data_IF_107644855159
#
_entry.id   IF_107644855159
#
_cell.length_a   1.000
_cell.length_b   1.000
_cell.length_c   1.000
_cell.angle_alpha   90.00
_cell.angle_beta   90.00
_cell.angle_gamma   90.00
#
_symmetry.space_group_name_H-M   'P 1'
#
loop_
_entity.id
_entity.type
_entity.pdbx_description
1 polymer ?
#
# COMPACT_ATOMS: atom_id res chain seq x y z
N UNK A 1 -9.18 13.24 -6.44
CA UNK A 1 -9.43 12.51 -4.88
C UNK A 1 -9.27 11.20 -5.38
N UNK A 2 -8.62 10.22 -4.08
CA UNK A 2 -9.68 9.07 -3.81
C UNK A 2 -8.76 8.24 -2.67
N UNK A 3 -9.44 7.36 -2.44
CA UNK A 3 -9.19 6.48 -1.44
C UNK A 3 -8.26 5.56 -1.36
N UNK A 4 -7.50 5.61 -0.60
CA UNK A 4 -6.52 4.14 0.04
C UNK A 4 -7.25 3.28 0.85
N UNK A 5 -7.48 2.22 0.26
CA UNK A 5 -7.82 1.11 1.44
C UNK A 5 -6.48 0.19 1.65
N UNK A 6 -6.49 -0.73 3.08
CA UNK A 6 -4.89 -1.58 2.96
C UNK A 6 -5.75 -2.72 3.83
N UNK A 7 -5.28 -3.84 3.46
CA UNK A 7 -5.83 -4.92 4.01
C UNK A 7 -5.05 -6.23 4.54
N UNK A 8 -4.49 -6.40 6.40
CA UNK A 8 -4.00 -7.52 6.45
C UNK A 8 -4.29 -8.85 5.86
N UNK A 9 -3.35 -9.49 4.58
CA UNK A 9 -3.52 -10.75 4.54
C UNK A 9 -3.00 -12.07 5.10
N UNK A 10 -3.35 -12.45 6.46
CA UNK A 10 -2.84 -13.72 6.96
C UNK A 10 -2.16 -14.69 6.75
N UNK A 11 -1.97 -14.67 5.54
CA UNK A 11 -1.07 -15.77 4.50
C UNK A 11 0.20 -15.29 3.57
N UNK A 12 0.06 -13.73 3.40
CA UNK A 12 0.87 -13.21 2.45
C UNK A 12 2.24 -13.62 2.67
N UNK A 13 3.20 -13.32 1.62
CA UNK A 13 4.61 -13.80 1.72
C UNK A 13 5.29 -12.54 2.57
N UNK A 14 4.78 -11.57 3.25
CA UNK A 14 5.19 -10.45 3.64
C UNK A 14 5.61 -9.07 2.60
N UNK A 15 4.90 -8.85 1.25
CA UNK A 15 4.99 -8.27 0.54
C UNK A 15 3.52 -7.21 0.47
N UNK A 16 3.96 -5.91 -0.23
CA UNK A 16 2.45 -5.16 -0.78
C UNK A 16 1.96 -5.43 -1.58
N UNK A 17 0.84 -5.88 -1.88
CA UNK A 17 -0.01 -6.49 -3.06
C UNK A 17 -0.81 -5.63 -3.67
N UNK A 18 -0.83 -4.86 -4.78
CA UNK A 18 -1.86 -4.52 -5.59
C UNK A 18 -3.34 -5.26 -5.27
N UNK A 19 -4.30 -4.63 -5.57
CA UNK A 19 -5.70 -5.94 -6.04
C UNK A 19 -5.40 -5.56 -7.60
N UNK A 20 -6.02 -7.07 -8.29
CA UNK A 20 -5.78 -7.56 -9.58
C UNK A 20 -5.91 -6.48 -10.91
N UNK A 21 -7.08 -5.57 -10.48
CA UNK A 21 -7.49 -4.31 -11.41
C UNK A 21 -6.42 -2.95 -10.93
N UNK A 22 -4.74 -3.18 -10.13
CA UNK A 22 -4.64 -2.35 -9.78
C UNK A 22 -2.60 -3.09 -10.43
N UNK A 23 -2.54 -4.38 -10.96
CA UNK A 23 -1.76 -4.93 -10.96
C UNK A 23 -0.47 -4.17 -11.95
N UNK A 24 -1.58 -3.90 -12.91
CA UNK A 24 -0.82 -2.82 -14.54
C UNK A 24 -0.09 -1.65 -13.99
N UNK A 25 -0.44 -1.27 -12.67
CA UNK A 25 -0.04 0.14 -12.97
C UNK A 25 1.53 -0.05 -12.72
N UNK A 26 2.52 1.04 -13.62
CA UNK A 26 4.03 0.86 -13.78
C UNK A 26 4.55 2.16 -13.18
N UNK A 27 3.98 2.94 -12.10
CA UNK A 27 4.84 3.69 -11.52
C UNK A 27 5.75 3.97 -10.68
N UNK A 28 7.10 4.01 -11.31
CA UNK A 28 8.13 3.28 -10.28
C UNK A 28 8.11 4.37 -9.09
N UNK A 29 7.54 6.02 -8.94
CA UNK A 29 8.14 6.19 -8.01
C UNK A 29 7.17 5.85 -6.83
N UNK A 30 6.14 5.25 -7.23
CA UNK A 30 4.67 4.75 -6.48
C UNK A 30 5.11 3.36 -5.63
N UNK A 31 5.98 2.35 -6.68
CA UNK A 31 6.97 1.57 -6.26
C UNK A 31 7.53 1.85 -5.13
N UNK A 32 8.73 2.78 -5.78
CA UNK A 32 9.86 2.92 -4.21
C UNK A 32 9.00 3.44 -3.51
N UNK A 33 8.19 4.42 -3.08
CA UNK A 33 7.59 5.02 -2.11
C UNK A 33 6.60 3.46 -1.04
N UNK A 34 5.99 2.37 -2.15
CA UNK A 34 5.84 1.77 -1.27
C UNK A 34 6.59 0.92 -0.33
N UNK A 35 7.96 0.63 -0.89
CA UNK A 35 9.14 -0.39 -0.26
C UNK A 35 9.70 0.72 0.74
N UNK A 36 9.79 1.77 0.53
CA UNK A 36 10.05 2.85 2.00
C UNK A 36 9.02 2.32 2.94
N UNK A 37 8.23 3.22 2.53
CA UNK A 37 7.20 2.27 3.22
C UNK A 37 7.10 1.69 4.27
N UNK A 38 6.65 0.14 3.56
CA UNK A 38 7.60 -1.18 3.74
C UNK A 38 8.79 -1.35 4.74
N UNK A 39 10.18 -0.51 4.45
CA UNK A 39 11.28 -0.57 5.01
C UNK A 39 11.33 0.24 6.61
N UNK A 40 10.43 1.28 6.64
CA UNK A 40 10.27 2.00 7.57
C UNK A 40 9.57 1.15 8.69
N UNK A 41 8.23 0.40 8.19
CA UNK A 41 7.96 -0.24 9.22
C UNK A 41 8.71 -1.32 9.28
N UNK A 42 9.65 -2.03 8.93
CA UNK A 42 10.20 -3.05 9.33
C UNK A 42 11.07 -2.88 10.50
N UNK A 43 11.98 -1.23 10.39
CA UNK A 43 12.64 -0.78 10.97
C UNK A 43 12.20 -0.74 12.19
N UNK A 44 10.72 -0.10 12.02
CA UNK A 44 10.07 -0.03 13.61
C UNK A 44 9.31 -0.98 14.19
N UNK A 45 9.61 -2.25 13.45
CA UNK A 45 9.12 -3.04 14.15
C UNK A 45 7.36 -3.39 14.22
N UNK A 46 7.18 -2.63 13.33
CA UNK A 46 6.05 -2.74 12.69
C UNK A 46 5.42 -4.06 12.19
N UNK A 47 6.42 -3.86 11.45
CA UNK A 47 5.78 -5.33 10.30
C UNK A 47 6.21 -6.80 11.09
N UNK A 48 5.55 -7.45 10.77
CA UNK A 48 4.72 -8.83 11.27
C UNK A 48 5.43 -9.85 10.26
N UNK A 49 6.47 -10.67 10.39
CA UNK A 49 6.69 -11.87 9.52
C UNK A 49 5.66 -12.66 9.44
N UNK A 50 5.22 -13.14 7.47
CA UNK A 50 4.21 -14.16 7.64
C UNK A 50 2.71 -13.45 7.32
N UNK A 51 2.72 -11.69 7.23
CA UNK A 51 1.79 -11.32 7.06
C UNK A 51 1.85 -10.20 5.53
N UNK A 52 0.74 -10.47 5.08
CA UNK A 52 1.24 -9.73 3.57
C UNK A 52 -0.01 -8.52 3.73
N UNK A 53 0.19 -7.29 2.76
CA UNK A 53 -0.75 -6.30 2.98
C UNK A 53 -1.42 -6.26 1.39
N UNK A 54 -2.73 -6.13 1.42
CA UNK A 54 -3.53 -6.00 -0.29
C UNK A 54 -3.66 -4.43 -0.43
N UNK A 55 -3.89 -3.57 -0.94
CA UNK A 55 -4.45 -2.37 -1.33
C UNK A 55 -5.24 -2.58 -2.57
N UNK A 56 -5.88 -1.68 -2.21
CA UNK A 56 -6.81 -0.47 -3.49
C UNK A 56 -6.98 0.79 -3.07
N UNK A 57 -6.86 1.58 -4.75
CA UNK A 57 -6.81 2.85 -4.58
C UNK A 57 -8.40 3.08 -5.43
N UNK A 58 -9.26 3.86 -4.80
CA UNK A 58 -10.38 3.97 -5.58
C UNK A 58 -10.68 5.39 -6.11
N UNK A 59 -10.85 5.95 -6.68
CA UNK A 59 -11.36 7.87 -6.86
C UNK A 59 -12.59 7.70 -6.94
N UNK A 60 -12.90 8.75 -6.03
CA UNK A 60 -14.07 9.36 -5.65
C UNK A 60 -15.34 9.37 -6.38
N UNK A 61 -14.82 9.89 -7.78
CA UNK A 61 -15.35 9.80 -9.12
C UNK A 61 -15.98 8.72 -9.82
N UNK A 62 -15.44 6.98 -8.99
CA UNK A 62 -15.88 5.68 -9.46
C UNK A 62 -15.35 5.68 -10.53
N UNK A 63 -14.42 6.65 -11.54
CA UNK A 63 -13.73 6.09 -12.60
C UNK A 63 -12.26 5.38 -12.35
N UNK A 64 -12.32 4.51 -13.38
CA UNK A 64 -10.64 3.80 -13.49
C UNK A 64 -9.44 4.74 -12.53
N UNK A 65 -8.56 4.01 -12.10
CA UNK A 65 -6.96 4.62 -12.05
C UNK A 65 -6.31 4.23 -13.00
N UNK A 66 -6.12 4.85 -14.24
CA UNK A 66 -5.23 4.65 -15.46
C UNK A 66 -4.06 5.06 -15.35
N UNK A 67 -3.71 6.01 -14.23
CA UNK A 67 -2.19 6.11 -14.03
C UNK A 67 -1.98 6.71 -12.71
N UNK A 68 -1.07 6.33 -12.52
CA UNK A 68 -0.39 7.24 -11.03
C UNK A 68 1.11 7.82 -11.69
N UNK A 69 1.37 9.00 -10.99
CA UNK A 69 2.28 9.78 -11.11
C UNK A 69 2.71 10.29 -10.22
N UNK A 70 4.11 9.85 -9.38
CA UNK A 70 4.97 10.32 -8.75
C UNK A 70 4.52 10.18 -6.89
N UNK A 71 5.37 10.79 -6.27
CA UNK A 71 5.42 10.22 -4.93
C UNK A 71 4.19 10.41 -3.87
N UNK A 72 3.21 10.85 -4.39
CA UNK A 72 2.00 11.49 -3.16
C UNK A 72 1.38 10.39 -2.94
N UNK A 73 1.24 9.14 -2.84
CA UNK A 73 0.67 8.27 -1.75
C UNK A 73 1.96 7.79 -1.02
N UNK A 74 2.79 7.95 -1.39
CA UNK A 74 3.83 7.16 0.17
C UNK A 74 3.99 7.63 1.57
N UNK A 75 3.16 8.63 1.74
CA UNK A 75 2.62 9.48 2.96
C UNK A 75 1.53 8.63 3.11
N UNK A 76 0.70 8.29 2.64
CA UNK A 76 -0.61 7.36 3.09
C UNK A 76 -0.49 6.02 2.93
N UNK A 77 0.33 5.65 2.30
CA UNK A 77 1.37 4.16 2.82
C UNK A 77 1.44 4.12 3.99
N UNK A 78 2.42 4.60 4.56
CA UNK A 78 3.37 4.58 5.80
C UNK A 78 2.23 4.80 6.68
N UNK A 79 1.80 6.01 6.65
CA UNK A 79 0.47 6.07 7.84
C UNK A 79 -0.39 5.36 7.89
N UNK A 80 -1.06 4.74 6.49
CA UNK A 80 -2.15 3.33 6.63
C UNK A 80 -1.35 2.44 7.21
N UNK A 81 -0.25 1.82 6.87
CA UNK A 81 0.33 0.92 7.70
C UNK A 81 0.46 0.55 8.93
N UNK A 82 1.13 1.98 9.44
CA UNK A 82 1.20 2.23 10.88
C UNK A 82 -0.10 2.44 12.14
N UNK A 83 -0.89 2.58 11.33
CA UNK A 83 -2.31 2.72 11.82
C UNK A 83 -2.62 1.20 11.61
N UNK A 84 -2.90 0.00 10.77
CA UNK A 84 -3.09 -1.21 11.08
C UNK A 84 -3.10 -1.76 11.74
N UNK A 85 -0.96 -1.77 12.14
CA UNK A 85 -0.28 -2.76 13.11
C UNK A 85 -0.70 -2.06 14.64
N UNK A 86 -1.34 -0.84 14.49
CA UNK A 86 -1.46 -0.38 15.87
C UNK A 86 -3.27 -0.77 16.39
N UNK A 87 -4.22 -0.66 15.61
CA UNK A 87 -5.13 -1.58 15.47
C UNK A 87 -5.45 -2.75 16.11
N UNK A 88 -4.33 -3.61 15.85
CA UNK A 88 -4.28 -5.10 16.19
C UNK A 88 -3.47 -5.14 17.43
#
# INVERSE_FOLDING_TARGET
>A
MATLTLELMPDGSGGLYPIPELALIRDTDFRQAQDNARVYSERVGLWQKGRGMRWRLQRRDGKPIVNLTGPSLGAAFTLGIVKLFAEE
#
